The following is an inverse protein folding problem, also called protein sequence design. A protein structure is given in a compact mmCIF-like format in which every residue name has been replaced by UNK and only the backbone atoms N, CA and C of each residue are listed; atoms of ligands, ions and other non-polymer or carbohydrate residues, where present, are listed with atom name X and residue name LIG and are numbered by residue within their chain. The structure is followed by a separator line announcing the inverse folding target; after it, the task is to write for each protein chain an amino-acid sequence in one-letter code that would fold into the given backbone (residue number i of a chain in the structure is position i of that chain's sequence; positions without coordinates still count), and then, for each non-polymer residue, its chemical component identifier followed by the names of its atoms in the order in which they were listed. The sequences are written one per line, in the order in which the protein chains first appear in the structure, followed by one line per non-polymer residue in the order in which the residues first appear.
data_IF_503458737027
#
_entry.id   IF_503458737027
#
_cell.length_a   1.000
_cell.length_b   1.000
_cell.length_c   1.000
_cell.angle_alpha   90.00
_cell.angle_beta   90.00
_cell.angle_gamma   90.00
#
_symmetry.space_group_name_H-M   'P 1'
#
loop_
_entity.id
_entity.type
_entity.pdbx_description
1 polymer ?
#
# COMPACT_ATOMS: atom_id res chain seq x y z
N UNK A 1 12.04 -19.42 -22.38
CA UNK A 1 13.65 -18.06 -22.54
C UNK A 1 12.82 -17.13 -21.67
N UNK A 2 14.15 -16.50 -20.86
CA UNK A 2 13.81 -15.20 -20.29
C UNK A 2 15.17 -14.06 -20.54
N UNK A 3 14.25 -13.99 -22.11
CA UNK A 3 14.86 -12.53 -22.12
C UNK A 3 14.01 -11.44 -21.40
N UNK A 4 14.83 -10.91 -20.24
CA UNK A 4 14.35 -8.99 -19.95
C UNK A 4 15.45 -8.72 -19.31
N UNK A 5 16.03 -7.74 -20.39
CA UNK A 5 17.28 -6.79 -20.23
C UNK A 5 16.18 -5.85 -19.25
N UNK A 6 16.94 -5.62 -18.20
CA UNK A 6 17.23 -4.36 -17.46
C UNK A 6 18.11 -4.11 -16.11
N UNK A 7 18.95 -3.14 -16.21
CA UNK A 7 19.84 -3.19 -15.75
C UNK A 7 19.95 -3.79 -14.54
N UNK A 8 21.38 -4.04 -13.86
CA UNK A 8 21.48 -4.42 -12.60
C UNK A 8 21.71 -3.57 -11.59
N UNK A 9 21.60 -2.20 -12.03
CA UNK A 9 21.03 -0.95 -11.09
C UNK A 9 19.71 -1.48 -10.81
N UNK A 10 18.74 -1.56 -9.82
CA UNK A 10 17.13 -0.73 -9.44
C UNK A 10 16.88 0.18 -10.01
N UNK A 11 16.07 0.43 -10.24
CA UNK A 11 15.33 1.72 -11.19
C UNK A 11 15.30 3.09 -9.93
N UNK A 12 15.04 2.46 -9.04
CA UNK A 12 14.98 3.87 -7.63
C UNK A 12 16.29 4.48 -7.66
N UNK A 13 17.63 3.24 -7.78
CA UNK A 13 19.06 3.91 -7.51
C UNK A 13 19.08 4.55 -8.53
N UNK A 14 18.73 4.10 -9.75
CA UNK A 14 18.69 5.03 -11.18
C UNK A 14 18.17 6.60 -11.36
N UNK A 15 16.85 6.56 -10.59
CA UNK A 15 16.19 7.78 -10.94
C UNK A 15 17.23 8.72 -9.26
N UNK A 16 17.79 8.13 -8.80
CA UNK A 16 18.43 9.18 -6.99
C UNK A 16 17.19 8.87 -6.61
N UNK A 17 16.20 8.56 -5.92
CA UNK A 17 15.11 7.68 -4.96
C UNK A 17 16.02 7.98 -3.51
N UNK A 18 15.59 8.92 -2.69
CA UNK A 18 15.42 9.09 -1.74
C UNK A 18 15.20 7.83 0.07
N UNK A 19 15.88 7.73 0.70
CA UNK A 19 14.86 7.31 1.70
C UNK A 19 13.64 7.88 2.10
N UNK A 20 12.49 6.95 1.74
CA UNK A 20 11.00 6.66 2.02
C UNK A 20 10.48 7.39 0.73
N UNK A 21 11.31 7.30 -0.27
CA UNK A 21 10.40 7.43 -1.61
C UNK A 21 9.69 6.15 -2.36
N UNK A 22 10.10 4.62 -1.36
CA UNK A 22 9.13 3.92 -1.81
C UNK A 22 7.96 3.73 -1.51
N UNK A 23 7.01 3.44 -2.49
CA UNK A 23 5.94 3.58 -2.41
C UNK A 23 4.98 1.65 -2.89
N UNK A 24 4.37 1.58 -2.12
CA UNK A 24 3.25 0.09 -2.61
C UNK A 24 1.96 0.45 -2.41
N UNK A 25 1.54 0.30 -3.78
CA UNK A 25 0.12 0.76 -3.72
C UNK A 25 -0.65 -1.02 -4.03
N UNK A 26 -1.53 -1.18 -3.00
CA UNK A 26 -2.17 -2.30 -3.19
C UNK A 26 -3.66 -2.37 -3.70
N UNK A 27 -4.37 -2.99 -4.61
CA UNK A 27 -5.67 -2.42 -4.56
C UNK A 27 -6.53 -4.00 -4.88
N UNK A 28 -7.39 -4.07 -4.30
CA UNK A 28 -8.12 -4.98 -3.33
C UNK A 28 -9.98 -4.82 -3.07
N UNK A 29 -10.69 -5.77 -3.31
CA UNK A 29 -12.25 -5.48 -2.59
C UNK A 29 -12.33 -6.32 -1.88
N UNK A 30 -11.63 -7.17 -1.51
CA UNK A 30 -12.03 -8.15 -0.27
C UNK A 30 -11.12 -8.20 1.02
N UNK A 31 -11.68 -8.17 2.37
CA UNK A 31 -11.24 -7.83 3.80
C UNK A 31 -10.19 -9.55 3.58
N UNK A 32 -10.68 -10.37 3.57
CA UNK A 32 -9.90 -11.74 3.09
C UNK A 32 -8.64 -11.69 2.62
N UNK A 33 -8.81 -11.15 1.21
CA UNK A 33 -7.47 -10.94 0.74
C UNK A 33 -6.51 -9.72 1.24
N UNK A 34 -6.91 -9.19 1.83
CA UNK A 34 -6.19 -7.87 2.59
C UNK A 34 -5.67 -8.45 3.45
N UNK A 35 -6.37 -8.98 4.57
CA UNK A 35 -5.59 -10.04 5.44
C UNK A 35 -4.38 -10.44 5.51
N UNK A 36 -4.92 -11.34 4.86
CA UNK A 36 -3.88 -12.87 3.85
C UNK A 36 -2.89 -12.10 3.15
N UNK A 37 -2.81 -10.92 3.03
CA UNK A 37 -1.38 -10.20 2.19
C UNK A 37 -0.69 -9.18 3.19
N UNK A 38 -1.65 -9.02 4.07
CA UNK A 38 -1.24 -7.32 4.45
C UNK A 38 0.63 -7.73 5.18
N UNK A 39 0.87 -8.56 5.87
CA UNK A 39 1.94 -8.89 6.42
C UNK A 39 3.30 -8.91 5.41
N UNK A 40 2.90 -9.39 4.16
CA UNK A 40 3.81 -9.70 2.87
C UNK A 40 3.87 -8.56 2.70
N UNK A 41 3.00 -7.44 1.79
CA UNK A 41 3.14 -6.21 1.30
C UNK A 41 3.95 -5.56 2.55
N UNK A 42 3.68 -5.24 3.52
CA UNK A 42 4.34 -4.74 4.72
C UNK A 42 6.11 -4.97 5.13
N UNK A 43 6.17 -6.51 4.68
CA UNK A 43 7.66 -7.03 4.89
C UNK A 43 8.41 -6.01 3.44
N UNK A 44 7.78 -6.07 2.39
CA UNK A 44 8.64 -4.91 1.31
C UNK A 44 8.77 -3.86 1.66
N UNK A 45 8.61 -3.00 2.37
CA UNK A 45 8.63 -1.70 2.94
C UNK A 45 10.35 -1.34 3.86
N UNK A 46 10.95 -0.23 3.49
CA UNK A 46 11.75 0.49 4.36
C UNK A 46 11.21 0.91 5.07
N UNK A 47 11.93 1.31 6.89
CA UNK A 47 10.74 1.86 7.37
C UNK A 47 10.18 3.19 7.16
N UNK A 48 11.02 3.54 6.13
CA UNK A 48 10.86 5.34 5.60
C UNK A 48 9.46 5.46 4.70
N UNK A 49 9.20 3.93 4.13
CA UNK A 49 8.14 3.60 2.55
C UNK A 49 6.99 3.84 3.23
N UNK A 50 5.79 3.53 1.94
CA UNK A 50 4.98 3.94 2.48
C UNK A 50 3.82 2.89 1.35
N UNK A 51 2.85 2.14 2.53
CA UNK A 51 1.97 1.29 1.80
C UNK A 51 0.90 1.86 1.58
N UNK A 52 0.14 2.12 0.60
CA UNK A 52 -1.00 2.59 0.20
C UNK A 52 -2.40 1.25 0.14
N UNK A 53 -3.05 1.25 0.97
CA UNK A 53 -4.40 0.04 0.54
C UNK A 53 -5.50 0.85 -0.20
N UNK A 54 -5.50 0.77 -1.18
CA UNK A 54 -6.95 1.09 -2.47
C UNK A 54 -8.15 0.18 -2.40
N UNK A 55 -8.83 0.43 -2.34
CA UNK A 55 -10.75 0.02 -2.39
C UNK A 55 -11.50 0.78 -2.78
N UNK A 56 -12.46 0.08 -3.89
CA UNK A 56 -13.50 0.64 -4.15
C UNK A 56 -14.60 1.49 -3.22
N UNK A 57 -14.55 3.02 -4.35
CA UNK A 57 -15.90 3.56 -3.30
C UNK A 57 -17.17 3.26 -3.42
N UNK A 58 -18.00 3.72 -2.64
CA UNK A 58 -19.42 2.97 -2.56
C UNK A 58 -19.87 3.80 -3.90
N UNK A 59 -19.73 5.09 -4.08
CA UNK A 59 -20.38 4.93 -5.81
C UNK A 59 -19.58 4.59 -7.08
N UNK A 60 -18.73 3.63 -7.12
CA UNK A 60 -18.67 2.79 -8.47
C UNK A 60 -19.07 1.73 -8.37
N UNK A 61 -19.90 1.29 -7.85
CA UNK A 61 -20.81 0.01 -8.08
C UNK A 61 -19.94 -1.13 -8.09
N UNK A 62 -18.77 -1.19 -7.69
CA UNK A 62 -17.84 -2.48 -7.82
C UNK A 62 -17.97 -3.14 -5.94
N UNK A 63 -18.54 -4.77 -6.53
CA UNK A 63 -18.37 -5.40 -5.52
C UNK A 63 -17.47 -5.48 -4.33
N UNK A 64 -17.39 -5.60 -3.16
CA UNK A 64 -16.10 -5.17 -2.46
C UNK A 64 -17.29 -5.17 -0.94
N UNK A 65 -16.19 -5.86 0.08
CA UNK A 65 -16.70 -5.74 1.74
C UNK A 65 -15.83 -5.54 2.33
N UNK A 66 -14.85 -4.11 1.45
CA UNK A 66 -13.67 -3.30 2.91
C UNK A 66 -14.51 -1.84 2.73
N UNK A 67 -14.42 -1.70 3.89
CA UNK A 67 -14.69 0.45 4.46
C UNK A 67 -13.57 0.55 4.77
N UNK A 68 -13.42 1.86 5.20
CA UNK A 68 -12.33 2.63 6.19
C UNK A 68 -12.02 1.95 7.32
N UNK A 69 -13.23 1.72 8.20
CA UNK A 69 -12.59 1.36 9.47
C UNK A 69 -12.13 -0.08 8.81
N UNK A 70 -12.60 -0.89 8.65
CA UNK A 70 -11.75 -2.24 8.51
C UNK A 70 -10.55 -2.31 7.83
N UNK A 71 -10.26 -1.50 6.53
CA UNK A 71 -8.73 -1.37 6.47
C UNK A 71 -7.95 -0.45 7.71
N UNK A 72 -8.06 0.40 7.87
CA UNK A 72 -7.37 0.59 9.25
C UNK A 72 -7.34 -0.27 10.17
N UNK A 73 -8.59 -0.86 10.81
CA UNK A 73 -8.41 -2.08 11.84
C UNK A 73 -7.22 -2.79 11.31
N UNK A 74 -7.01 -3.58 9.78
CA UNK A 74 -5.87 -4.38 9.90
C UNK A 74 -4.63 -3.44 9.66
N UNK A 75 -4.67 -2.41 9.46
CA UNK A 75 -3.19 -1.79 9.33
C UNK A 75 -2.50 -1.33 10.81
N UNK A 76 -3.27 -0.69 12.10
CA UNK A 76 -3.29 -0.76 13.23
C UNK A 76 -2.74 -2.15 13.80
N UNK A 77 -3.38 -3.60 13.87
CA UNK A 77 -2.98 -4.71 14.30
C UNK A 77 -1.85 -5.42 13.42
N UNK A 78 -0.84 -4.31 12.21
CA UNK A 78 -0.07 -4.66 11.90
C UNK A 78 1.08 -4.08 12.37
N UNK A 79 0.91 -2.60 13.50
CA UNK A 79 1.74 -1.79 13.71
C UNK A 79 2.10 -0.99 13.17
N UNK A 80 1.05 -0.77 11.96
CA UNK A 80 1.30 0.79 10.74
C UNK A 80 0.20 1.81 11.55
N UNK A 81 0.41 3.05 10.97
CA UNK A 81 0.13 3.92 11.12
C UNK A 81 -1.02 4.86 10.19
N UNK A 82 -1.90 5.27 9.97
CA UNK A 82 -2.72 5.85 8.95
C UNK A 82 -2.03 7.36 9.04
N UNK A 83 -2.07 8.02 8.19
CA UNK A 83 -1.46 10.12 7.84
C UNK A 83 -2.11 10.32 7.15
N UNK A 84 -2.77 9.80 6.01
CA UNK A 84 -3.21 10.61 4.59
C UNK A 84 -4.19 9.27 4.20
N UNK A 85 -4.94 10.18 3.52
CA UNK A 85 -6.49 9.21 2.49
C UNK A 85 -6.47 9.96 1.22
N UNK A 86 -6.70 9.35 0.63
CA UNK A 86 -7.15 10.12 -1.05
C UNK A 86 -8.27 9.50 -2.00
N UNK A 87 -8.52 9.94 -2.81
CA UNK A 87 -9.39 9.15 -4.04
C UNK A 87 -8.01 9.46 -5.23
N UNK A 88 -7.70 7.78 -5.85
CA UNK A 88 -7.07 7.42 -6.86
C UNK A 88 -7.69 7.91 -7.99
N UNK A 89 -8.51 7.81 -8.07
CA UNK A 89 -9.46 8.25 -9.25
C UNK A 89 -11.21 8.43 -9.04
N UNK A 90 -11.66 8.30 -9.80
CA UNK A 90 -13.46 8.25 -9.59
C UNK A 90 -14.05 6.86 -9.09
N UNK A 91 -13.03 6.41 -8.92
CA UNK A 91 -13.98 4.26 -8.48
C UNK A 91 -13.30 3.92 -7.36
N UNK A 92 -11.64 4.32 -6.94
CA UNK A 92 -10.69 3.65 -6.35
C UNK A 92 -10.54 5.20 -4.88
N UNK A 93 -11.02 5.16 -3.86
CA UNK A 93 -9.85 5.48 -2.65
C UNK A 93 -8.95 4.59 -1.78
N UNK A 94 -8.02 4.85 -1.51
CA UNK A 94 -6.81 4.55 -0.38
C UNK A 94 -6.61 5.43 0.51
N UNK A 95 -5.99 4.79 1.61
CA UNK A 95 -5.43 5.15 3.15
C UNK A 95 -3.50 4.49 2.86
N UNK A 96 -3.13 5.64 3.34
CA UNK A 96 -1.74 5.85 3.33
C UNK A 96 -1.07 5.10 4.91
N UNK A 97 -0.34 4.46 4.83
CA UNK A 97 0.09 3.31 6.13
C UNK A 97 1.77 3.60 5.79
N UNK A 98 2.04 3.80 7.21
CA UNK A 98 3.95 4.06 7.59
C UNK A 98 3.79 3.62 9.61
N UNK A 99 5.41 3.28 9.14
CA UNK A 99 5.51 3.19 10.61
C UNK A 99 5.54 4.37 11.10
N UNK A 100 5.07 4.21 12.96
CA UNK A 100 5.28 5.48 13.40
C UNK A 100 6.65 5.90 13.39
N UNK A 101 6.99 7.23 13.69
CA UNK A 101 8.24 7.91 13.86
C UNK A 101 9.01 7.22 14.90
N UNK A 102 8.59 6.79 16.29
CA UNK A 102 8.94 6.47 17.00
C UNK A 102 9.67 4.54 16.48
N UNK A 103 8.97 3.91 15.90
CA UNK A 103 9.25 2.44 15.27
C UNK A 103 10.13 2.45 13.98
N UNK A 104 10.92 4.09 13.49
CA UNK A 104 11.53 3.88 11.97
C UNK A 104 12.90 4.18 12.14
#
# INVERSE_FOLDING_TARGET
MPDKDYSGTPLSQKLGAKTGAGVVVFFTTSRAELERRFQGLQATLDPADALWIAWPKRSAKIEGDLTFDAVQEIGLEHGLVDNKSCAIDERWQAVRFVYRLEDR
#
